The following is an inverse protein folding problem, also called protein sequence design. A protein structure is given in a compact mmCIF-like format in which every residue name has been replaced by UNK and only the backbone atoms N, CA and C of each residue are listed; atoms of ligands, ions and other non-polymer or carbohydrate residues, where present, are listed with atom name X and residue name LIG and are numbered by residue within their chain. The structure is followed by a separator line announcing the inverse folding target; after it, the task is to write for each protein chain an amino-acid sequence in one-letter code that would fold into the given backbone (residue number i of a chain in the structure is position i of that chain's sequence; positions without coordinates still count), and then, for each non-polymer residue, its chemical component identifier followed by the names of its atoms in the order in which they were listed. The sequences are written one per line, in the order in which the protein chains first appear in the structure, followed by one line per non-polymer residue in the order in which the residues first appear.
data_IF_315429672318
#
_entry.id   IF_315429672318
#
_cell.length_a   1.000
_cell.length_b   1.000
_cell.length_c   1.000
_cell.angle_alpha   90.00
_cell.angle_beta   90.00
_cell.angle_gamma   90.00
#
_symmetry.space_group_name_H-M   'P 1'
#
loop_
_entity.id
_entity.type
_entity.pdbx_description
1 polymer ?
#
# COMPACT_ATOMS: atom_id res chain seq x y z
N UNK A 1 -10.60 1.84 -2.68
CA UNK A 1 -12.09 0.98 -2.97
C UNK A 1 -11.80 -0.06 -1.57
N UNK A 2 -10.91 -0.72 -1.32
CA UNK A 2 -11.07 -1.54 -0.48
C UNK A 2 -11.06 -1.55 1.27
N UNK A 3 -10.98 -0.31 1.64
CA UNK A 3 -11.03 -0.06 2.97
C UNK A 3 -12.96 -0.08 3.34
N UNK A 4 -13.20 0.68 2.23
CA UNK A 4 -14.90 0.61 2.98
C UNK A 4 -15.76 -0.54 2.55
N UNK A 5 -15.14 -1.59 2.03
CA UNK A 5 -15.36 -3.08 1.77
C UNK A 5 -15.16 -4.08 3.21
N UNK A 6 -13.90 -3.38 3.88
CA UNK A 6 -13.46 -3.87 5.13
C UNK A 6 -15.02 -3.57 6.54
N UNK A 7 -15.01 -1.86 6.65
CA UNK A 7 -16.29 -1.61 7.42
C UNK A 7 -17.43 -2.49 7.01
N UNK A 8 -18.05 -2.45 5.77
CA UNK A 8 -19.17 -2.89 5.20
C UNK A 8 -19.33 -4.84 5.67
N UNK A 9 -18.30 -5.34 5.93
CA UNK A 9 -18.20 -6.49 5.68
C UNK A 9 -18.05 -6.77 8.02
N UNK A 10 -17.57 -5.57 8.24
CA UNK A 10 -17.97 -5.66 10.03
C UNK A 10 -19.28 -5.11 10.46
N UNK A 11 -20.47 -4.98 9.48
CA UNK A 11 -21.53 -3.71 9.64
C UNK A 11 -21.44 -2.60 9.91
N UNK A 12 -20.05 -1.79 10.22
CA UNK A 12 -19.71 -0.30 10.28
C UNK A 12 -19.97 0.67 8.98
N UNK A 13 -20.24 1.78 9.35
CA UNK A 13 -20.09 2.69 8.54
C UNK A 13 -19.69 3.47 9.30
N UNK A 14 -18.13 3.94 8.33
CA UNK A 14 -17.13 5.05 8.50
C UNK A 14 -17.66 6.40 8.12
N UNK A 15 -17.08 7.45 8.59
CA UNK A 15 -17.23 8.46 8.75
C UNK A 15 -16.11 9.22 8.12
N UNK A 16 -15.90 9.12 7.22
CA UNK A 16 -14.93 9.71 5.97
C UNK A 16 -14.57 11.15 6.49
N UNK A 17 -13.60 11.95 6.98
CA UNK A 17 -12.92 13.20 7.41
C UNK A 17 -12.68 13.41 5.89
N UNK A 18 -11.61 12.82 5.39
CA UNK A 18 -11.02 13.28 3.94
C UNK A 18 -10.82 11.96 3.05
N UNK A 19 -10.51 12.86 1.77
CA UNK A 19 -9.69 11.57 0.47
C UNK A 19 -8.42 12.40 0.23
N UNK A 20 -7.49 11.67 -0.06
CA UNK A 20 -6.57 11.70 -0.31
C UNK A 20 -5.99 10.56 -1.30
N UNK A 21 -5.02 10.86 -2.79
CA UNK A 21 -3.98 10.22 -3.16
C UNK A 21 -3.33 9.46 -3.46
N UNK A 22 -2.32 10.38 -1.82
CA UNK A 22 -0.75 10.35 -1.98
C UNK A 22 -0.99 9.86 0.06
N UNK A 23 0.30 9.05 0.21
CA UNK A 23 0.60 9.09 1.42
C UNK A 23 1.14 9.66 2.54
N UNK A 24 1.47 10.81 1.86
CA UNK A 24 2.14 11.64 2.86
C UNK A 24 1.09 12.95 3.38
N UNK A 25 0.15 13.20 1.82
CA UNK A 25 -0.91 13.92 2.44
C UNK A 25 -1.88 13.43 3.20
N UNK A 26 -2.19 11.95 3.37
CA UNK A 26 -2.83 11.09 4.55
C UNK A 26 -2.03 11.33 6.03
N UNK A 27 -0.87 11.36 5.81
CA UNK A 27 0.26 11.59 6.96
C UNK A 27 0.09 12.96 7.73
N UNK A 28 0.39 13.83 6.74
CA UNK A 28 -0.17 15.20 7.20
C UNK A 28 -1.51 15.32 7.58
N UNK A 29 -2.93 14.95 7.23
CA UNK A 29 -3.65 15.05 8.07
C UNK A 29 -3.98 14.37 9.08
N UNK A 30 -3.54 13.33 9.64
CA UNK A 30 -3.20 12.73 10.65
C UNK A 30 -2.32 13.25 11.46
N UNK A 31 -1.27 13.73 11.22
CA UNK A 31 -0.52 14.47 11.96
C UNK A 31 -0.96 15.54 12.47
N UNK A 32 -1.95 16.47 12.04
CA UNK A 32 -2.86 17.72 12.08
C UNK A 32 -4.01 17.15 13.06
N UNK A 33 -3.98 15.76 13.35
CA UNK A 33 -5.26 15.55 14.16
C UNK A 33 -6.83 15.14 13.74
N UNK A 34 -6.73 14.61 12.71
CA UNK A 34 -8.35 14.75 11.70
C UNK A 34 -8.75 13.37 12.14
N UNK A 35 -8.19 12.66 12.74
CA UNK A 35 -8.27 10.93 13.02
C UNK A 35 -7.61 10.16 12.83
N UNK A 36 -7.82 8.82 12.01
CA UNK A 36 -6.77 7.93 11.69
C UNK A 36 -6.51 7.69 9.80
N UNK A 37 -5.87 6.55 9.58
CA UNK A 37 -5.46 6.53 8.13
C UNK A 37 -5.67 4.84 7.92
N UNK A 38 -6.30 3.91 6.92
CA UNK A 38 -6.13 2.80 6.48
C UNK A 38 -5.13 3.29 5.33
N UNK A 39 -4.05 2.26 5.58
CA UNK A 39 -2.86 1.71 4.16
C UNK A 39 -2.10 0.72 4.06
N UNK A 40 -2.29 0.33 2.72
CA UNK A 40 -1.79 -1.04 2.20
C UNK A 40 0.10 -0.74 2.54
N UNK A 41 0.77 0.08 2.57
CA UNK A 41 2.07 0.31 2.56
C UNK A 41 2.46 0.48 4.16
N UNK A 42 3.91 0.48 4.69
CA UNK A 42 4.23 0.28 5.83
C UNK A 42 5.20 1.63 6.22
N UNK A 43 5.02 2.73 5.89
CA UNK A 43 6.23 4.13 6.26
C UNK A 43 7.40 3.88 6.94
N UNK A 44 8.60 3.99 6.78
CA UNK A 44 9.68 2.95 7.37
C UNK A 44 10.16 4.64 8.56
N UNK A 45 9.52 5.77 8.17
CA UNK A 45 9.07 7.29 9.19
C UNK A 45 8.14 7.27 9.79
N UNK A 46 8.19 7.38 11.28
CA UNK A 46 7.37 7.84 11.87
C UNK A 46 7.03 9.98 11.92
N UNK A 47 7.70 10.12 11.32
CA UNK A 47 7.40 11.63 11.15
C UNK A 47 6.90 12.39 9.47
N UNK A 48 6.10 13.10 9.89
CA UNK A 48 5.31 13.82 9.08
C UNK A 48 6.31 14.69 8.11
N UNK A 49 6.52 15.40 7.31
CA UNK A 49 7.11 16.61 6.68
C UNK A 49 7.06 17.82 7.13
N UNK A 50 5.94 17.66 7.89
CA UNK A 50 5.98 18.85 8.93
C UNK A 50 6.09 18.55 10.13
N UNK A 51 6.93 17.61 10.69
CA UNK A 51 7.48 17.08 11.82
C UNK A 51 6.55 16.59 13.24
N UNK A 52 5.11 15.95 13.05
CA UNK A 52 4.56 15.48 13.29
C UNK A 52 4.78 13.95 13.65
N UNK A 53 4.54 13.39 14.97
CA UNK A 53 4.95 11.77 14.93
C UNK A 53 3.68 11.24 14.60
N UNK A 54 3.78 9.78 14.08
CA UNK A 54 2.81 9.04 14.04
C UNK A 54 2.96 7.69 14.15
N UNK A 55 2.57 7.02 14.82
CA UNK A 55 2.18 5.40 15.24
C UNK A 55 1.82 4.53 14.34
N UNK A 56 2.53 3.63 13.09
CA UNK A 56 1.81 2.66 12.74
C UNK A 56 1.40 1.29 13.27
N UNK A 57 0.65 1.16 13.58
CA UNK A 57 -0.49 -0.43 13.63
C UNK A 57 -0.83 -1.39 12.90
N UNK A 58 -0.68 -2.87 13.31
CA UNK A 58 -1.52 -3.55 12.29
C UNK A 58 -2.69 -4.05 12.52
N UNK A 59 -3.36 -3.65 11.39
CA UNK A 59 -4.81 -4.01 11.51
C UNK A 59 -4.91 -5.27 12.08
N UNK A 60 -5.43 -5.99 12.68
CA UNK A 60 -5.61 -7.37 13.22
C UNK A 60 -6.42 -7.83 12.22
N UNK A 61 -7.03 -8.90 12.02
CA UNK A 61 -7.82 -9.41 11.30
C UNK A 61 -7.86 -10.02 10.01
N UNK A 62 -8.52 -10.72 9.20
CA UNK A 62 -8.62 -10.98 7.55
C UNK A 62 -8.64 -9.39 6.93
N UNK A 63 -7.73 -8.95 6.68
CA UNK A 63 -7.73 -7.66 5.62
C UNK A 63 -7.19 -7.99 4.11
N UNK A 64 -8.15 -7.70 3.36
CA UNK A 64 -7.34 -8.51 2.05
C UNK A 64 -6.26 -7.10 1.63
N UNK A 65 -4.81 -8.04 1.55
CA UNK A 65 -3.94 -7.43 1.17
C UNK A 65 -4.04 -7.09 -0.21
N UNK A 66 -3.33 -6.40 -0.78
CA UNK A 66 -2.64 -5.83 -2.41
C UNK A 66 -1.97 -6.67 -2.98
N UNK A 67 -1.97 -7.12 -4.05
CA UNK A 67 -1.18 -7.86 -5.29
C UNK A 67 -0.65 -6.44 -6.19
N UNK A 68 0.22 -6.46 -6.13
CA UNK A 68 1.49 -5.83 -6.99
C UNK A 68 1.99 -6.36 -8.55
N UNK A 69 0.79 -5.95 -9.36
CA UNK A 69 1.26 -6.38 -10.87
C UNK A 69 1.96 -5.68 -11.75
N UNK A 70 2.72 -6.25 -12.60
CA UNK A 70 3.49 -5.13 -13.60
C UNK A 70 2.53 -5.62 -15.00
N UNK A 71 1.99 -4.52 -15.09
CA UNK A 71 1.72 -4.71 -16.73
C UNK A 71 1.92 -4.02 -17.77
N UNK A 72 2.22 -4.50 -19.16
CA UNK A 72 2.69 -3.59 -20.50
C UNK A 72 1.72 -4.43 -21.41
N UNK A 73 1.77 -3.33 -22.67
CA UNK A 73 0.71 -3.45 -23.53
C UNK A 73 0.63 -4.61 -24.45
N UNK A 74 1.96 -5.22 -24.28
CA UNK A 74 1.51 -6.26 -25.08
C UNK A 74 1.43 -7.75 -24.62
N UNK A 75 0.82 -8.72 -24.60
CA UNK A 75 -0.07 -10.03 -24.12
C UNK A 75 1.14 -11.02 -24.17
N UNK A 76 2.64 -10.86 -24.95
CA UNK A 76 3.62 -11.78 -25.46
C UNK A 76 4.61 -10.97 -24.64
N UNK A 77 5.50 -11.36 -23.29
CA UNK A 77 6.58 -10.69 -22.63
C UNK A 77 7.50 -10.76 -23.67
N UNK A 78 7.79 -11.43 -24.34
CA UNK A 78 9.25 -11.58 -25.47
C UNK A 78 9.51 -10.52 -26.32
N UNK A 79 8.15 -9.94 -26.60
CA UNK A 79 7.75 -8.96 -27.30
C UNK A 79 8.69 -7.22 -26.57
N UNK A 80 9.14 -8.06 -25.49
CA UNK A 80 9.59 -6.75 -24.13
C UNK A 80 11.14 -6.58 -24.68
N UNK A 81 11.38 -5.28 -24.76
CA UNK A 81 12.78 -4.89 -24.64
C UNK A 81 13.20 -5.50 -23.93
N UNK A 82 15.30 -5.57 -23.90
CA UNK A 82 16.15 -6.62 -23.23
C UNK A 82 16.03 -5.71 -21.66
N UNK A 83 16.28 -4.54 -21.88
CA UNK A 83 15.91 -3.23 -20.62
C UNK A 83 14.90 -3.92 -19.60
N UNK A 84 13.68 -3.98 -20.41
CA UNK A 84 12.37 -4.10 -19.27
C UNK A 84 12.56 -5.64 -18.95
N UNK A 85 12.34 -6.11 -20.21
CA UNK A 85 12.39 -8.10 -19.85
C UNK A 85 13.34 -7.87 -18.11
N UNK A 86 14.71 -7.53 -18.01
CA UNK A 86 15.67 -7.65 -17.02
C UNK A 86 15.57 -7.00 -15.82
N UNK A 87 14.49 -5.49 -16.23
CA UNK A 87 14.18 -5.00 -14.84
C UNK A 87 12.55 -6.08 -14.11
N UNK A 88 11.77 -6.37 -15.07
CA UNK A 88 10.47 -7.56 -14.74
C UNK A 88 11.42 -8.71 -13.61
N UNK A 89 12.24 -8.91 -14.36
CA UNK A 89 12.57 -10.19 -13.74
C UNK A 89 14.06 -9.94 -12.56
N UNK A 90 14.69 -8.89 -12.36
CA UNK A 90 15.02 -8.33 -11.16
C UNK A 90 14.05 -8.43 -9.94
N UNK A 91 12.85 -7.44 -10.73
CA UNK A 91 11.51 -6.78 -9.61
C UNK A 91 10.84 -8.09 -9.06
N UNK A 92 10.52 -8.88 -9.64
CA UNK A 92 9.88 -10.70 -9.23
C UNK A 92 10.81 -11.30 -8.16
N UNK A 93 12.18 -11.42 -8.72
CA UNK A 93 13.15 -11.91 -7.99
C UNK A 93 13.24 -10.82 -6.56
N UNK A 94 13.13 -9.75 -6.32
CA UNK A 94 13.56 -8.82 -5.22
C UNK A 94 11.80 -9.02 -4.48
N UNK A 95 10.46 -9.14 -4.61
CA UNK A 95 9.06 -9.31 -4.43
C UNK A 95 9.39 -10.97 -3.71
N UNK A 96 9.96 -12.15 -4.76
CA UNK A 96 9.87 -13.62 -4.16
C UNK A 96 10.77 -14.06 -2.90
N UNK A 97 11.68 -12.75 -3.14
CA UNK A 97 12.40 -12.75 -1.67
C UNK A 97 12.16 -12.10 -0.57
N UNK A 98 10.83 -12.22 -0.64
CA UNK A 98 10.06 -11.76 0.75
C UNK A 98 10.78 -10.23 1.14
N UNK A 99 11.95 -9.68 0.49
CA UNK A 99 12.65 -8.10 1.00
C UNK A 99 11.49 -7.20 1.08
N UNK A 100 10.72 -7.47 0.03
CA UNK A 100 9.64 -6.25 -0.10
C UNK A 100 8.69 -5.95 1.07
N UNK A 101 8.32 -6.63 1.64
CA UNK A 101 7.35 -7.13 2.45
C UNK A 101 7.70 -6.19 3.71
N UNK A 102 8.67 -5.57 3.76
CA UNK A 102 8.83 -4.70 4.99
C UNK A 102 7.78 -2.95 4.36
N UNK A 103 7.85 -2.99 3.20
CA UNK A 103 7.20 -1.80 2.66
C UNK A 103 5.43 -1.66 2.66
N UNK A 104 5.10 -3.12 2.23
CA UNK A 104 3.55 -3.08 2.06
C UNK A 104 3.25 -4.43 2.67
N UNK A 105 1.85 -4.49 2.97
CA UNK A 105 1.02 -5.67 3.35
C UNK A 105 0.63 -6.64 1.80
N UNK A 106 1.44 -7.92 1.95
CA UNK A 106 0.98 -8.20 0.65
C UNK A 106 -0.13 -9.19 0.48
N UNK A 107 -0.75 -9.87 -0.54
CA UNK A 107 -1.89 -10.53 -0.08
C UNK A 107 -1.76 -11.43 0.38
N UNK A 108 -2.61 -12.61 1.31
CA UNK A 108 -2.17 -13.77 1.72
C UNK A 108 -1.99 -14.74 0.64
N UNK A 109 -1.22 -15.47 0.53
CA UNK A 109 -0.86 -16.83 -0.32
C UNK A 109 -2.10 -18.12 -0.20
#
# INVERSE_FOLDING_TARGET
MTSLLYFKRMGQLPKIAAHTNTIENMRALIGKVLGYGLTHFRPQVDLTFTGDRLVTLPVTGVSPGIDIIAGYANRNESWLPDKTRAFLEETRAYFASGTARKYFVPHPS
#
